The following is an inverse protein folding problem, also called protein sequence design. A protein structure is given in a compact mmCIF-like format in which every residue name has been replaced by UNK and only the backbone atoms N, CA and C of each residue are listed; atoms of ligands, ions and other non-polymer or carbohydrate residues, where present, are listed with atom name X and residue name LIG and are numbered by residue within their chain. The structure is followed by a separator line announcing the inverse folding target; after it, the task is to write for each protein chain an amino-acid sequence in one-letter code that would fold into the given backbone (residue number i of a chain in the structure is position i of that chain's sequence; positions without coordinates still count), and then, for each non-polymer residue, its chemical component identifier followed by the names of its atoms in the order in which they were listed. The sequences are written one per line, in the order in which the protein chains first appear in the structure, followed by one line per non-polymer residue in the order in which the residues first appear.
data_IF_468034711298
#
_entry.id   IF_468034711298
#
_cell.length_a   1.000
_cell.length_b   1.000
_cell.length_c   1.000
_cell.angle_alpha   90.00
_cell.angle_beta   90.00
_cell.angle_gamma   90.00
#
_symmetry.space_group_name_H-M   'P 1'
#
loop_
_entity.id
_entity.type
_entity.pdbx_description
1 polymer ?
#
# COMPACT_ATOMS: atom_id res chain seq x y z
N UNK A 1 20.32 54.32 25.19
CA UNK A 1 21.41 54.48 24.25
C UNK A 1 22.04 53.15 23.33
N UNK A 2 21.69 52.53 22.89
CA UNK A 2 22.18 51.25 22.11
C UNK A 2 23.54 51.86 22.12
N UNK A 3 24.16 50.97 21.81
CA UNK A 3 25.74 50.92 21.92
C UNK A 3 26.01 50.52 20.79
N UNK A 4 26.79 51.37 19.81
CA UNK A 4 27.07 51.54 18.21
C UNK A 4 27.79 50.39 17.91
N UNK A 5 28.73 49.86 18.67
CA UNK A 5 29.62 49.16 18.55
C UNK A 5 28.57 47.24 18.71
N UNK A 6 27.62 47.45 19.12
CA UNK A 6 26.60 46.08 19.60
C UNK A 6 25.47 45.97 18.30
N UNK A 7 25.48 47.35 17.70
CA UNK A 7 24.77 46.70 16.40
C UNK A 7 25.13 46.78 15.94
N UNK A 8 26.89 46.86 15.06
CA UNK A 8 27.61 46.92 14.53
C UNK A 8 27.69 45.19 14.25
N UNK A 9 27.99 45.05 15.50
CA UNK A 9 28.79 43.15 15.72
C UNK A 9 27.83 42.45 15.50
N UNK A 10 26.46 42.60 15.77
CA UNK A 10 24.70 42.19 15.71
C UNK A 10 24.50 41.93 14.49
N UNK A 11 25.04 43.37 12.93
CA UNK A 11 24.99 43.17 12.04
C UNK A 11 25.92 41.75 10.88
N UNK A 12 27.67 42.39 11.76
CA UNK A 12 27.91 41.55 10.75
C UNK A 12 27.85 39.85 11.45
N UNK A 13 27.89 39.72 12.65
CA UNK A 13 27.13 38.40 12.79
C UNK A 13 26.43 37.75 11.84
N UNK A 14 25.21 38.76 11.70
CA UNK A 14 23.56 38.29 11.28
C UNK A 14 24.06 38.05 9.30
N UNK A 15 25.06 39.27 8.94
CA UNK A 15 25.60 38.62 7.72
C UNK A 15 26.63 37.70 7.52
N UNK A 16 27.40 36.98 8.18
CA UNK A 16 27.75 36.18 8.09
C UNK A 16 27.35 34.57 8.03
N UNK A 17 25.85 34.30 9.21
CA UNK A 17 25.13 33.38 9.23
C UNK A 17 24.48 33.27 8.07
N UNK A 18 24.00 34.79 7.47
CA UNK A 18 22.84 34.47 6.01
C UNK A 18 24.17 33.99 4.79
N UNK A 19 25.76 34.17 4.84
CA UNK A 19 26.47 34.26 4.08
C UNK A 19 26.65 32.27 4.19
N UNK A 20 27.09 32.02 5.39
CA UNK A 20 27.13 30.50 5.79
C UNK A 20 26.08 29.39 5.21
N UNK A 21 24.54 29.95 5.28
CA UNK A 21 23.84 29.28 4.98
C UNK A 21 23.56 29.31 3.92
N UNK A 22 23.94 30.36 2.83
CA UNK A 22 23.83 30.29 1.42
C UNK A 22 24.69 29.56 1.22
N UNK A 23 25.88 29.44 1.30
CA UNK A 23 27.33 28.72 1.17
C UNK A 23 26.92 27.06 1.42
N UNK A 24 26.21 26.82 2.49
CA UNK A 24 25.70 25.82 2.89
C UNK A 24 24.54 24.82 1.93
N UNK A 25 23.62 25.79 1.50
CA UNK A 25 22.67 25.73 0.80
C UNK A 25 23.45 24.87 -0.55
N UNK A 26 24.04 25.95 -0.76
CA UNK A 26 24.89 25.93 -2.26
C UNK A 26 25.63 24.71 -2.32
N UNK A 27 26.05 24.52 -0.95
CA UNK A 27 27.54 23.23 -1.14
C UNK A 27 26.39 22.15 -0.69
N UNK A 28 25.02 21.90 -1.17
CA UNK A 28 24.45 20.83 -0.72
C UNK A 28 24.80 20.31 -2.12
N UNK A 29 25.21 18.63 -2.63
CA UNK A 29 25.78 18.30 -3.80
C UNK A 29 23.92 18.30 -4.29
N UNK A 30 23.70 18.79 -5.33
CA UNK A 30 22.98 18.67 -5.97
C UNK A 30 22.65 16.44 -6.18
N UNK A 31 21.54 16.27 -5.59
CA UNK A 31 21.34 15.17 -5.82
C UNK A 31 21.63 14.52 -7.12
N UNK A 32 22.90 14.55 -7.54
CA UNK A 32 22.89 13.82 -8.88
C UNK A 32 21.97 12.77 -9.31
N UNK A 33 21.21 12.59 -10.13
CA UNK A 33 20.16 12.14 -10.75
C UNK A 33 21.16 11.02 -11.45
N UNK A 34 21.67 9.95 -11.38
CA UNK A 34 22.42 9.28 -12.39
C UNK A 34 21.86 8.70 -13.61
N UNK A 35 22.42 10.14 -14.28
CA UNK A 35 21.78 10.46 -15.59
C UNK A 35 22.37 9.01 -16.41
N UNK A 36 21.48 8.58 -17.33
CA UNK A 36 21.61 6.87 -18.00
C UNK A 36 22.71 7.63 -19.38
N UNK A 37 23.60 7.02 -19.37
CA UNK A 37 24.89 7.11 -20.24
C UNK A 37 24.51 7.26 -21.56
N UNK A 38 25.64 7.45 -22.61
CA UNK A 38 24.82 7.83 -23.94
C UNK A 38 24.97 6.90 -24.81
N UNK A 39 25.11 5.66 -24.29
CA UNK A 39 24.71 4.37 -24.81
C UNK A 39 23.71 3.82 -24.65
N UNK A 40 22.94 3.95 -23.49
CA UNK A 40 21.77 3.80 -22.82
C UNK A 40 20.61 4.45 -23.52
N UNK A 41 20.73 5.46 -24.09
CA UNK A 41 20.32 6.43 -24.43
C UNK A 41 19.87 6.31 -26.19
N UNK A 42 20.88 5.19 -26.44
CA UNK A 42 21.32 5.22 -27.69
C UNK A 42 19.99 3.61 -28.03
N UNK A 43 20.05 2.81 -27.06
CA UNK A 43 20.01 1.84 -26.99
C UNK A 43 18.14 1.57 -26.81
N UNK A 44 17.61 2.78 -25.98
CA UNK A 44 15.95 2.81 -26.14
C UNK A 44 15.84 3.92 -27.29
N UNK A 45 16.29 4.15 -28.22
CA UNK A 45 16.02 4.62 -29.97
C UNK A 45 14.90 5.30 -29.87
N UNK A 46 14.53 5.69 -30.85
CA UNK A 46 13.04 6.55 -31.34
C UNK A 46 12.06 7.08 -30.40
N UNK A 47 12.05 6.09 -29.26
CA UNK A 47 11.24 6.53 -28.27
C UNK A 47 11.55 7.51 -27.54
N UNK A 48 12.84 7.62 -26.74
CA UNK A 48 13.26 8.85 -26.20
C UNK A 48 13.74 9.91 -26.98
N UNK A 49 14.06 9.67 -28.33
CA UNK A 49 13.84 11.16 -29.37
C UNK A 49 12.87 11.99 -29.25
N UNK A 50 11.53 11.20 -29.43
CA UNK A 50 10.42 11.83 -29.39
C UNK A 50 9.82 12.14 -27.52
N UNK A 51 9.72 11.52 -26.98
CA UNK A 51 9.24 11.54 -25.73
C UNK A 51 10.19 12.26 -24.64
N UNK A 52 11.44 12.55 -25.44
CA UNK A 52 12.24 13.64 -24.58
C UNK A 52 11.56 15.16 -24.87
N UNK A 53 11.14 15.36 -25.71
CA UNK A 53 10.55 17.02 -26.42
C UNK A 53 8.93 16.88 -25.81
N UNK A 54 8.17 15.56 -26.19
CA UNK A 54 6.91 15.73 -26.02
C UNK A 54 6.07 15.15 -24.63
N UNK A 55 6.74 14.33 -24.09
CA UNK A 55 6.80 13.80 -22.40
C UNK A 55 7.95 13.13 -21.44
N UNK A 56 9.13 14.49 -21.62
CA UNK A 56 10.37 14.64 -20.64
C UNK A 56 10.11 14.17 -19.22
N UNK A 57 9.45 14.56 -18.69
CA UNK A 57 9.26 13.94 -17.26
C UNK A 57 9.23 12.25 -17.15
N UNK A 58 8.43 11.74 -18.30
CA UNK A 58 8.13 10.27 -18.39
C UNK A 58 10.11 9.98 -18.32
N UNK A 59 10.38 10.50 -19.53
CA UNK A 59 11.97 10.15 -20.01
C UNK A 59 12.81 10.15 -18.00
N UNK A 60 12.54 11.06 -18.01
CA UNK A 60 13.02 11.45 -16.23
C UNK A 60 12.99 10.55 -15.03
N UNK A 61 11.71 10.23 -15.39
CA UNK A 61 11.06 9.12 -14.17
C UNK A 61 12.12 7.42 -14.58
N UNK A 62 11.75 7.36 -15.80
CA UNK A 62 12.26 6.34 -16.39
C UNK A 62 13.89 5.82 -16.24
N UNK A 63 14.22 7.05 -16.41
CA UNK A 63 16.02 7.36 -16.32
C UNK A 63 16.44 6.68 -14.92
N UNK A 64 15.91 7.10 -14.32
CA UNK A 64 16.26 6.69 -12.56
C UNK A 64 15.94 5.79 -12.46
N UNK A 65 15.28 4.83 -13.30
CA UNK A 65 14.41 3.21 -12.26
C UNK A 65 15.92 2.30 -12.79
N UNK A 66 15.68 0.99 -11.76
CA UNK A 66 15.99 0.08 -11.97
C UNK A 66 16.14 -1.03 -13.12
N UNK A 67 14.97 -0.42 -13.77
CA UNK A 67 14.65 -0.96 -15.15
C UNK A 67 15.89 -0.22 -16.35
N UNK A 68 15.74 1.25 -16.48
CA UNK A 68 16.98 1.64 -16.99
C UNK A 68 18.01 1.44 -17.27
N UNK A 69 18.89 0.98 -15.78
CA UNK A 69 20.05 0.61 -15.16
C UNK A 69 20.14 -1.11 -15.46
N UNK A 70 19.29 -1.50 -15.62
CA UNK A 70 19.13 -2.78 -16.30
C UNK A 70 18.99 -3.31 -17.78
N UNK A 71 18.87 -2.23 -18.75
CA UNK A 71 18.63 -2.14 -19.96
C UNK A 71 17.33 -2.70 -20.60
N UNK A 72 16.97 -2.40 -19.37
CA UNK A 72 14.98 -2.40 -20.12
C UNK A 72 14.21 -1.56 -20.56
N UNK A 73 14.16 -1.90 -21.78
CA UNK A 73 13.71 -0.70 -22.81
C UNK A 73 12.10 -0.05 -22.52
N UNK A 74 11.69 0.97 -23.11
CA UNK A 74 10.36 1.45 -23.21
C UNK A 74 9.31 -0.04 -24.01
N UNK A 75 10.15 -0.38 -25.08
CA UNK A 75 9.51 -1.17 -25.74
C UNK A 75 9.20 -2.83 -25.25
N UNK A 76 9.90 -3.48 -23.75
CA UNK A 76 9.61 -4.44 -23.18
C UNK A 76 8.44 -4.42 -22.70
N UNK A 77 7.98 -3.26 -21.91
CA UNK A 77 6.76 -3.06 -21.49
C UNK A 77 5.84 -2.39 -22.07
N UNK A 78 5.84 -1.84 -23.07
CA UNK A 78 4.96 -1.56 -24.07
C UNK A 78 4.22 -2.41 -25.12
N UNK A 79 4.92 -3.65 -25.42
CA UNK A 79 5.08 -4.39 -26.13
C UNK A 79 3.45 -5.20 -25.68
N UNK A 80 3.06 -5.68 -26.74
CA UNK A 80 1.58 -5.84 -26.41
C UNK A 80 1.88 -7.13 -26.06
N UNK A 81 1.14 -8.16 -25.26
CA UNK A 81 1.01 -9.63 -25.10
C UNK A 81 -0.16 -9.85 -25.59
N UNK A 82 -0.09 -11.36 -26.07
CA UNK A 82 -1.63 -12.05 -26.07
C UNK A 82 -3.05 -11.88 -25.22
N UNK A 83 -4.12 -11.56 -26.28
CA UNK A 83 -5.00 -11.25 -25.39
C UNK A 83 -5.00 -9.77 -25.57
N UNK A 84 -3.82 -8.75 -25.66
CA UNK A 84 -4.05 -7.37 -24.97
C UNK A 84 -4.24 -6.56 -26.03
N UNK A 85 -5.34 -5.79 -26.69
CA UNK A 85 -5.31 -4.42 -27.58
C UNK A 85 -4.45 -3.97 -28.34
N UNK A 86 -4.11 -3.93 -29.09
CA UNK A 86 -3.30 -3.37 -29.66
C UNK A 86 -3.64 -1.66 -30.21
N UNK A 87 -2.18 -0.91 -30.77
CA UNK A 87 -2.00 0.52 -31.14
C UNK A 87 -1.10 0.72 -31.90
N UNK A 88 -1.10 0.92 -33.46
CA UNK A 88 -0.03 1.36 -33.98
C UNK A 88 0.84 2.84 -33.55
N UNK A 89 1.96 3.01 -33.25
CA UNK A 89 2.40 4.45 -33.03
C UNK A 89 4.02 4.35 -33.73
N UNK A 90 3.91 5.39 -34.22
CA UNK A 90 5.26 5.58 -35.16
C UNK A 90 6.10 4.49 -35.95
N UNK A 91 5.25 3.62 -36.60
CA UNK A 91 6.39 2.36 -36.88
C UNK A 91 6.35 1.02 -35.61
N UNK A 92 5.55 1.49 -34.18
CA UNK A 92 5.75 0.32 -33.71
C UNK A 92 3.80 -0.56 -33.23
N UNK A 93 3.96 -1.40 -33.08
CA UNK A 93 2.74 -2.00 -32.26
C UNK A 93 2.75 -1.89 -30.94
N UNK A 94 2.51 -1.29 -30.05
CA UNK A 94 2.58 -0.98 -28.40
C UNK A 94 0.71 -1.10 -28.08
N UNK A 95 0.79 -2.23 -27.18
CA UNK A 95 -0.28 -2.35 -25.57
C UNK A 95 -1.39 -1.23 -25.23
N UNK A 96 -2.52 -1.04 -25.92
CA UNK A 96 -2.63 0.28 -25.77
C UNK A 96 -2.86 0.46 -24.18
N UNK A 97 -3.41 -0.67 -23.35
CA UNK A 97 -2.96 -0.57 -21.99
C UNK A 97 -1.95 -1.09 -21.27
N UNK A 98 -1.38 -0.74 -20.87
CA UNK A 98 -0.11 -1.58 -19.85
C UNK A 98 -0.92 -2.28 -18.79
N UNK A 99 -0.97 -3.26 -18.36
CA UNK A 99 -1.79 -4.29 -17.18
C UNK A 99 -0.67 -5.23 -16.71
N UNK A 100 -1.19 -5.51 -15.56
CA UNK A 100 -0.25 -6.71 -14.69
C UNK A 100 0.54 -7.86 -15.56
N UNK A 101 -0.21 -8.34 -16.69
CA UNK A 101 0.40 -9.31 -17.90
C UNK A 101 1.79 -8.79 -18.36
N UNK A 102 1.97 -7.21 -18.56
CA UNK A 102 3.21 -7.26 -19.07
C UNK A 102 4.41 -7.16 -17.83
N UNK A 103 3.94 -6.59 -16.56
CA UNK A 103 4.91 -6.94 -15.59
C UNK A 103 5.68 -8.33 -15.31
N UNK A 104 4.51 -9.56 -15.77
CA UNK A 104 4.51 -10.92 -15.24
C UNK A 104 5.59 -11.43 -16.05
N UNK A 105 5.36 -11.26 -17.14
CA UNK A 105 6.61 -11.90 -18.67
C UNK A 105 7.55 -12.00 -17.28
N UNK A 106 8.38 -10.78 -16.47
CA UNK A 106 9.74 -11.19 -15.86
C UNK A 106 9.57 -10.62 -14.52
N UNK A 107 8.46 -10.89 -13.65
CA UNK A 107 8.55 -11.19 -12.73
C UNK A 107 7.17 -11.95 -12.03
N UNK A 108 7.08 -13.06 -12.24
CA UNK A 108 6.41 -14.12 -12.61
C UNK A 108 5.90 -14.28 -10.85
N UNK A 109 6.73 -14.38 -10.45
CA UNK A 109 7.22 -14.61 -8.72
C UNK A 109 6.54 -13.70 -7.80
N UNK A 110 6.34 -12.54 -8.33
CA UNK A 110 6.07 -11.53 -7.49
C UNK A 110 4.26 -11.26 -7.61
N UNK A 111 4.14 -11.61 -9.48
CA UNK A 111 2.48 -11.39 -9.59
C UNK A 111 1.94 -12.83 -9.02
N UNK A 112 2.29 -14.09 -8.82
CA UNK A 112 2.05 -15.12 -8.43
C UNK A 112 1.86 -14.85 -6.69
N UNK A 113 2.52 -13.96 -6.24
CA UNK A 113 2.36 -14.22 -4.70
C UNK A 113 1.07 -12.93 -4.52
N UNK A 114 1.19 -11.79 -5.78
CA UNK A 114 0.29 -10.61 -5.33
C UNK A 114 -1.07 -10.98 -5.68
N UNK A 115 -1.32 -12.17 -6.96
CA UNK A 115 -2.67 -13.04 -7.13
C UNK A 115 -3.15 -14.06 -5.86
N UNK A 116 -2.23 -14.25 -4.78
CA UNK A 116 -2.77 -14.89 -3.24
C UNK A 116 -2.52 -13.75 -2.08
N UNK A 117 -2.93 -12.42 -2.08
CA UNK A 117 -2.74 -11.42 -1.63
C UNK A 117 -4.58 -11.24 -1.87
N UNK A 118 -5.04 -10.61 -0.28
CA UNK A 118 -5.98 -9.78 -0.13
C UNK A 118 -5.90 -8.86 -1.66
N UNK A 119 -5.00 -8.23 -1.98
CA UNK A 119 -4.98 -6.99 -3.39
C UNK A 119 -5.47 -7.84 -4.34
N UNK A 120 -5.45 -9.07 -4.68
CA UNK A 120 -5.57 -9.67 -5.97
C UNK A 120 -6.83 -9.75 -5.92
N UNK A 121 -8.08 -10.38 -6.42
CA UNK A 121 -9.02 -10.59 -6.92
C UNK A 121 -10.34 -10.01 -5.72
N UNK A 122 -10.17 -10.63 -4.98
CA UNK A 122 -10.87 -10.24 -3.48
C UNK A 122 -10.83 -8.69 -3.41
N UNK A 123 -10.04 -7.83 -3.67
CA UNK A 123 -9.71 -6.42 -3.76
C UNK A 123 -10.91 -5.92 -4.35
N UNK A 124 -11.02 -5.94 -5.97
CA UNK A 124 -12.20 -5.66 -6.13
C UNK A 124 -13.41 -6.17 -6.24
N UNK A 125 -13.47 -7.47 -5.93
CA UNK A 125 -15.24 -8.25 -5.07
C UNK A 125 -15.35 -7.71 -4.05
N UNK A 126 -14.91 -7.23 -3.23
CA UNK A 126 -15.11 -6.44 -2.27
C UNK A 126 -16.50 -5.49 -2.28
N UNK A 127 -16.08 -4.60 -3.43
CA UNK A 127 -17.03 -3.61 -3.94
C UNK A 127 -17.96 -3.94 -5.07
N UNK A 128 -17.84 -4.67 -6.35
CA UNK A 128 -18.11 -4.68 -7.57
C UNK A 128 -18.90 -6.17 -7.49
N UNK A 129 -18.22 -6.78 -6.49
CA UNK A 129 -19.04 -8.91 -6.84
C UNK A 129 -18.12 -9.46 -8.20
N UNK A 130 -18.32 -10.72 -8.54
CA UNK A 130 -18.42 -11.63 -9.52
C UNK A 130 -18.32 -11.03 -10.75
N UNK A 131 -19.12 -9.47 -11.11
CA UNK A 131 -19.62 -9.31 -12.19
C UNK A 131 -18.57 -9.44 -13.45
N UNK A 132 -17.41 -8.52 -13.03
CA UNK A 132 -16.40 -8.42 -13.74
C UNK A 132 -15.12 -9.32 -13.79
N UNK A 133 -14.94 -10.22 -13.68
CA UNK A 133 -14.20 -11.70 -14.03
C UNK A 133 -15.03 -12.48 -15.08
N UNK A 134 -13.76 -13.10 -15.48
CA UNK A 134 -14.12 -14.53 -16.51
C UNK A 134 -14.07 -15.60 -15.86
N UNK A 135 -14.86 -16.91 -15.61
CA UNK A 135 -14.66 -17.55 -14.81
C UNK A 135 -13.52 -18.69 -14.52
N UNK A 136 -12.67 -18.00 -15.81
CA UNK A 136 -10.83 -18.85 -15.26
C UNK A 136 -10.40 -17.80 -13.90
N UNK A 137 -10.52 -16.24 -14.00
CA UNK A 137 -9.92 -15.69 -13.12
C UNK A 137 -11.39 -15.87 -11.84
N UNK A 138 -12.31 -15.96 -11.58
CA UNK A 138 -13.31 -16.60 -10.37
C UNK A 138 -12.29 -18.04 -9.95
N UNK A 139 -12.04 -18.70 -11.32
CA UNK A 139 -11.73 -20.31 -10.60
C UNK A 139 -10.18 -20.25 -9.82
N UNK A 140 -9.42 -19.07 -10.20
CA UNK A 140 -7.78 -19.32 -9.99
C UNK A 140 -8.37 -18.44 -8.50
N UNK A 141 -9.03 -17.15 -8.43
CA UNK A 141 -9.39 -16.73 -7.38
C UNK A 141 -9.94 -17.39 -6.12
N UNK A 142 -10.65 -18.22 -6.65
CA UNK A 142 -11.53 -19.37 -5.57
C UNK A 142 -10.46 -20.24 -4.96
N UNK A 143 -10.00 -20.54 -5.95
CA UNK A 143 -8.39 -21.55 -5.32
C UNK A 143 -7.42 -21.04 -4.22
N UNK A 144 -7.22 -19.98 -3.68
CA UNK A 144 -6.79 -18.93 -2.87
C UNK A 144 -7.39 -18.17 -2.20
N UNK A 145 -8.69 -18.04 -2.27
CA UNK A 145 -9.72 -17.24 -1.22
C UNK A 145 -11.08 -17.66 -1.34
N UNK A 146 -11.52 -18.98 -1.18
CA UNK A 146 -12.28 -19.14 -1.12
C UNK A 146 -13.85 -18.61 -0.60
N UNK A 147 -15.10 -18.41 -1.61
CA UNK A 147 -15.95 -17.74 -1.18
C UNK A 147 -15.93 -16.39 -1.16
N UNK A 148 -14.81 -15.55 -1.50
CA UNK A 148 -14.43 -13.84 -1.53
C UNK A 148 -14.48 -13.22 -2.50
N UNK A 149 -14.59 -14.32 -4.11
CA UNK A 149 -15.23 -13.58 -5.07
C UNK A 149 -16.67 -13.93 -5.47
N UNK A 150 -17.03 -14.87 -5.60
CA UNK A 150 -18.17 -15.46 -5.72
C UNK A 150 -19.15 -14.57 -4.83
N UNK A 151 -19.66 -13.43 -5.17
CA UNK A 151 -20.33 -12.68 -4.36
C UNK A 151 -21.55 -11.29 -5.05
N UNK A 152 -22.33 -11.18 -4.52
CA UNK A 152 -22.94 -9.76 -5.20
C UNK A 152 -22.24 -8.52 -5.11
N UNK A 153 -22.47 -7.69 -5.96
CA UNK A 153 -21.25 -6.26 -5.46
C UNK A 153 -21.97 -5.71 -4.18
N UNK A 154 -21.32 -4.95 -3.70
CA UNK A 154 -21.51 -4.67 -2.57
C UNK A 154 -22.99 -3.50 -2.13
N UNK A 155 -23.74 -3.85 -0.91
CA UNK A 155 -24.97 -3.14 -0.98
C UNK A 155 -24.70 -1.21 -0.40
N UNK A 156 -23.43 -0.78 -0.16
CA UNK A 156 -23.63 0.23 -0.37
C UNK A 156 -22.64 0.83 -0.95
N UNK A 157 -22.13 0.51 -1.81
CA UNK A 157 -21.44 0.60 -3.41
C UNK A 157 -22.84 0.85 -4.35
N UNK A 158 -23.12 -0.14 -4.60
CA UNK A 158 -25.16 0.38 -5.05
C UNK A 158 -25.55 1.54 -4.72
N UNK A 159 -25.62 1.83 -3.27
CA UNK A 159 -26.77 2.92 -2.74
C UNK A 159 -26.00 4.42 -3.03
N UNK A 160 -24.62 4.39 -3.01
CA UNK A 160 -24.00 5.56 -2.68
C UNK A 160 -24.04 6.04 -4.79
N UNK A 161 -23.93 4.97 -5.80
CA UNK A 161 -23.85 5.20 -6.81
C UNK A 161 -22.94 5.06 -7.89
N UNK A 162 -22.92 5.08 -9.36
CA UNK A 162 -21.75 4.63 -10.30
C UNK A 162 -20.78 6.53 -9.45
N UNK A 163 -21.10 7.19 -9.35
CA UNK A 163 -20.19 8.05 -9.35
C UNK A 163 -18.88 8.22 -8.18
N UNK A 164 -19.61 7.93 -6.96
CA UNK A 164 -19.05 7.43 -5.87
C UNK A 164 -17.87 6.31 -6.21
N UNK A 165 -19.10 5.48 -6.87
CA UNK A 165 -17.82 3.95 -7.37
C UNK A 165 -17.10 4.43 -7.80
N UNK A 166 -16.93 5.02 -9.00
CA UNK A 166 -15.88 5.48 -9.86
C UNK A 166 -14.52 6.56 -9.25
N UNK A 167 -14.85 7.51 -8.42
CA UNK A 167 -14.61 8.39 -7.87
C UNK A 167 -13.79 7.94 -6.55
N UNK A 168 -14.27 7.25 -5.61
CA UNK A 168 -14.08 6.73 -4.15
C UNK A 168 -13.75 5.29 -4.13
N UNK A 169 -14.45 4.59 -4.47
CA UNK A 169 -14.79 3.47 -4.48
C UNK A 169 -13.11 2.16 -5.07
N UNK A 170 -13.57 2.34 -6.01
CA UNK A 170 -12.21 2.22 -7.23
C UNK A 170 -11.09 2.97 -7.24
N UNK A 171 -10.70 3.90 -7.03
CA UNK A 171 -9.64 4.35 -6.58
C UNK A 171 -8.30 4.15 -5.67
N UNK A 172 -8.95 2.72 -4.65
CA UNK A 172 -8.45 2.21 -4.01
C UNK A 172 -8.53 0.58 -4.36
N UNK A 173 -10.10 -0.22 -4.17
CA UNK A 173 -10.14 -0.83 -4.91
C UNK A 173 -9.66 -1.80 -6.31
N UNK A 174 -9.89 -0.73 -6.93
CA UNK A 174 -8.92 -1.30 -8.67
C UNK A 174 -7.44 -1.66 -8.35
N UNK A 175 -6.49 -1.75 -7.31
CA UNK A 175 -5.73 -2.99 -7.00
C UNK A 175 -5.67 -4.13 -7.18
N UNK A 176 -7.15 -4.75 -7.39
CA UNK A 176 -7.36 -6.37 -7.64
C UNK A 176 -8.33 -6.29 -8.98
N UNK A 177 -8.82 -4.99 -9.71
CA UNK A 177 -9.19 -5.14 -11.05
C UNK A 177 -8.83 -6.17 -11.93
N UNK A 178 -9.73 -6.86 -12.43
CA UNK A 178 -9.84 -8.23 -13.45
C UNK A 178 -9.04 -7.48 -14.74
N UNK A 179 -7.94 -7.49 -15.43
CA UNK A 179 -7.99 -7.06 -17.08
C UNK A 179 -8.61 -7.48 -18.38
N UNK A 180 -9.23 -7.26 -19.26
CA UNK A 180 -9.65 -8.30 -20.50
C UNK A 180 -8.45 -8.83 -21.17
N UNK A 181 -7.44 -8.78 -20.72
CA UNK A 181 -6.17 -9.95 -21.23
C UNK A 181 -6.01 -10.91 -20.01
N UNK A 182 -6.90 -11.12 -19.22
CA UNK A 182 -7.26 -12.24 -18.14
C UNK A 182 -6.40 -11.86 -17.33
N UNK A 183 -5.19 -11.14 -16.98
CA UNK A 183 -4.77 -10.92 -15.97
C UNK A 183 -5.04 -10.28 -14.85
N UNK A 184 -5.32 -10.17 -13.67
CA UNK A 184 -5.71 -9.18 -12.26
C UNK A 184 -4.92 -8.49 -11.77
N UNK A 185 -5.42 -7.48 -11.67
CA UNK A 185 -4.64 -6.09 -10.68
C UNK A 185 -3.89 -5.32 -11.74
N UNK A 186 -2.96 -4.52 -10.57
CA UNK A 186 -2.18 -3.45 -11.42
C UNK A 186 -1.06 -3.48 -10.32
N UNK A 187 0.53 -3.56 -10.94
CA UNK A 187 1.23 -3.19 -9.99
C UNK A 187 2.04 -2.02 -10.14
N UNK A 188 1.17 -1.14 -10.37
CA UNK A 188 1.78 0.55 -10.34
C UNK A 188 0.86 0.82 -9.14
N UNK A 189 -0.24 0.26 -8.81
CA UNK A 189 -0.63 1.34 -7.54
C UNK A 189 0.29 1.23 -6.16
N UNK A 190 1.40 0.56 -6.40
CA UNK A 190 3.00 0.12 -5.65
C UNK A 190 3.83 0.91 -5.95
N UNK A 191 4.15 0.28 -7.15
CA UNK A 191 5.90 0.82 -8.24
C UNK A 191 5.02 2.06 -9.13
N UNK A 192 5.43 3.24 -8.66
CA UNK A 192 4.93 4.32 -9.79
C UNK A 192 5.38 4.11 -11.23
N UNK A 193 4.46 4.13 -11.85
CA UNK A 193 5.10 5.15 -13.31
C UNK A 193 5.90 6.31 -13.31
N UNK A 194 7.42 6.38 -14.25
CA UNK A 194 7.73 4.99 -15.01
C UNK A 194 9.04 5.01 -13.75
N UNK A 195 8.99 5.32 -12.83
CA UNK A 195 10.48 4.91 -12.59
C UNK A 195 10.44 3.38 -11.76
N UNK A 196 8.86 2.99 -11.01
CA UNK A 196 9.47 1.94 -10.46
C UNK A 196 10.22 1.80 -9.45
N UNK A 197 10.26 2.52 -8.22
CA UNK A 197 10.59 2.74 -7.58
C UNK A 197 10.19 1.78 -6.41
N UNK A 198 11.24 1.05 -5.57
CA UNK A 198 11.53 0.39 -4.75
C UNK A 198 11.16 1.42 -3.37
N UNK A 199 11.90 2.75 -3.51
CA UNK A 199 12.23 3.01 -2.56
C UNK A 199 11.12 3.80 -2.26
N UNK A 200 10.31 4.40 -3.34
CA UNK A 200 8.78 5.01 -2.93
C UNK A 200 7.75 3.60 -2.53
N UNK A 201 7.88 2.62 -3.04
CA UNK A 201 7.19 1.38 -2.84
C UNK A 201 6.97 0.79 -1.23
N UNK A 202 8.20 1.33 -0.62
CA UNK A 202 8.88 0.96 0.79
C UNK A 202 8.27 2.43 1.82
N UNK A 203 7.40 3.42 1.48
CA UNK A 203 7.66 4.39 2.53
C UNK A 203 5.79 4.20 2.33
N UNK A 204 5.16 4.40 3.75
CA UNK A 204 4.10 4.24 4.59
C UNK A 204 3.50 5.02 3.67
N UNK A 205 3.41 6.08 3.36
CA UNK A 205 2.86 7.02 2.44
C UNK A 205 1.70 6.11 1.04
N UNK A 206 2.88 5.11 0.56
CA UNK A 206 2.46 4.56 -1.06
C UNK A 206 1.27 3.43 -0.16
N UNK A 207 1.31 2.91 0.76
CA UNK A 207 0.20 2.10 1.86
C UNK A 207 -0.96 3.04 1.75
N UNK A 208 -0.62 3.98 2.18
CA UNK A 208 -1.89 5.14 3.13
C UNK A 208 -2.25 5.89 1.80
N UNK A 209 -2.58 5.74 0.46
CA UNK A 209 -3.11 6.15 -0.62
C UNK A 209 -4.38 5.31 -0.36
N UNK A 210 -4.39 4.06 0.26
CA UNK A 210 -6.03 3.46 0.06
C UNK A 210 -5.66 2.69 1.78
N UNK A 211 -4.61 2.62 2.33
CA UNK A 211 -5.03 2.38 4.06
C UNK A 211 -5.09 3.84 4.62
N UNK A 212 -6.23 4.41 4.56
CA UNK A 212 -6.20 5.79 5.07
C UNK A 212 -7.29 5.73 5.75
N UNK A 213 -8.22 6.86 6.55
CA UNK A 213 -9.21 7.53 7.06
C UNK A 213 -9.93 6.68 8.07
N UNK A 214 -11.56 6.97 8.49
CA UNK A 214 -11.97 6.52 9.68
C UNK A 214 -11.93 4.92 9.41
N UNK A 215 -12.12 4.60 8.32
CA UNK A 215 -12.50 2.94 8.33
C UNK A 215 -10.86 2.28 7.57
N UNK A 216 -10.40 2.74 7.45
CA UNK A 216 -9.04 2.02 6.74
C UNK A 216 -7.56 2.82 7.67
N UNK A 217 -8.05 3.44 8.72
CA UNK A 217 -6.68 4.24 10.01
C UNK A 217 -5.08 3.69 9.99
N UNK A 218 -4.85 2.97 8.76
CA UNK A 218 -3.63 2.26 9.19
C UNK A 218 -2.55 3.27 9.22
N UNK A 219 -2.28 4.03 8.31
CA UNK A 219 -1.03 5.21 7.83
C UNK A 219 -1.77 6.07 9.10
N UNK A 220 -2.33 6.44 9.64
CA UNK A 220 -2.59 7.41 10.63
C UNK A 220 -2.46 6.74 12.13
N UNK A 221 -3.06 5.52 12.45
CA UNK A 221 -2.54 4.56 13.51
C UNK A 221 -0.60 4.58 13.46
N UNK A 222 -0.33 4.25 11.98
CA UNK A 222 1.51 3.92 12.14
C UNK A 222 1.69 5.17 12.36
N UNK A 223 1.70 6.66 11.83
CA UNK A 223 2.52 7.34 11.82
C UNK A 223 2.36 7.97 13.23
N UNK A 224 1.41 7.90 14.42
CA UNK A 224 0.98 8.38 15.79
C UNK A 224 1.67 6.83 16.49
N UNK A 225 2.32 5.84 15.93
CA UNK A 225 2.54 4.63 16.68
C UNK A 225 4.40 5.02 16.61
N UNK A 226 5.11 4.39 17.63
CA UNK A 226 6.73 4.69 18.02
C UNK A 226 7.32 4.79 16.89
N UNK A 227 6.96 3.60 15.67
CA UNK A 227 7.70 3.54 14.62
C UNK A 227 7.91 4.57 13.50
N UNK A 228 6.37 4.96 13.55
CA UNK A 228 6.16 6.19 12.92
C UNK A 228 6.68 7.22 12.92
N UNK A 229 6.50 7.55 14.42
CA UNK A 229 7.75 8.75 15.04
C UNK A 229 8.97 8.66 14.86
N UNK A 230 9.38 7.48 14.79
CA UNK A 230 11.17 7.04 14.32
C UNK A 230 11.34 7.50 12.74
N UNK A 231 10.30 6.70 12.35
CA UNK A 231 10.26 6.71 10.73
C UNK A 231 10.49 8.65 10.28
N UNK A 232 9.40 9.22 10.74
CA UNK A 232 9.72 10.62 10.36
C UNK A 232 10.46 11.01 10.48
N UNK A 233 11.15 11.28 11.46
CA UNK A 233 12.53 11.54 12.49
C UNK A 233 13.30 11.12 11.49
N UNK A 234 14.00 10.01 11.28
CA UNK A 234 14.97 9.29 10.72
C UNK A 234 14.49 8.65 9.38
N UNK A 235 13.46 9.91 8.89
CA UNK A 235 13.38 8.77 7.20
C UNK A 235 14.30 8.97 6.01
N UNK A 236 15.32 10.24 6.73
CA UNK A 236 16.85 10.51 5.78
C UNK A 236 18.07 9.96 5.79
N UNK A 237 17.69 8.41 6.97
CA UNK A 237 18.95 7.93 7.19
C UNK A 237 18.74 6.58 6.65
N UNK A 238 17.12 6.50 6.65
CA UNK A 238 16.67 4.91 5.65
C UNK A 238 17.35 4.44 4.31
N UNK A 239 18.58 3.00 3.94
CA UNK A 239 18.10 3.50 2.73
C UNK A 239 17.10 2.36 1.83
N UNK A 240 16.25 3.41 1.61
CA UNK A 240 14.76 2.69 1.18
C UNK A 240 15.38 1.51 -0.21
N UNK A 241 16.38 2.24 -0.73
CA UNK A 241 16.89 1.53 -2.02
C UNK A 241 17.46 0.02 -1.82
N UNK A 242 17.82 0.07 -0.68
CA UNK A 242 18.55 -1.33 -0.67
C UNK A 242 17.91 -2.87 -1.31
N UNK A 243 18.53 -3.57 -2.07
CA UNK A 243 18.36 -4.49 -2.34
C UNK A 243 17.35 -5.80 -1.41
N UNK A 244 16.02 -6.05 -2.40
CA UNK A 244 15.16 -6.44 -1.26
C UNK A 244 15.47 -7.55 -0.78
N UNK A 245 16.45 -8.73 -0.88
CA UNK A 245 17.13 -10.17 -0.37
C UNK A 245 18.52 -9.79 0.20
N UNK A 246 18.86 -8.62 0.53
CA UNK A 246 19.63 -8.01 1.13
C UNK A 246 19.74 -7.06 2.39
N UNK A 247 18.45 -6.62 2.27
CA UNK A 247 18.20 -5.90 3.52
C UNK A 247 18.41 -6.13 4.68
N UNK A 248 18.96 -5.35 4.98
CA UNK A 248 19.23 -5.47 7.06
C UNK A 248 18.76 -4.73 8.10
N UNK A 249 18.73 -4.87 9.06
CA UNK A 249 18.20 -3.34 10.12
C UNK A 249 19.26 -2.35 10.12
N UNK A 250 20.25 -1.67 9.55
CA UNK A 250 21.28 -0.96 9.31
C UNK A 250 20.90 0.15 8.28
N UNK A 251 19.64 -1.02 6.97
CA UNK A 251 19.24 -0.16 5.86
C UNK A 251 18.03 0.53 6.33
N UNK A 252 17.64 -0.38 7.54
CA UNK A 252 16.06 0.06 8.04
C UNK A 252 15.64 0.02 9.52
N UNK A 253 17.06 1.06 9.91
CA UNK A 253 16.44 0.65 11.74
C UNK A 253 15.19 1.06 12.59
N UNK A 254 14.29 1.52 11.52
CA UNK A 254 13.14 1.93 11.81
C UNK A 254 12.16 1.31 10.59
N UNK A 255 10.96 0.31 10.99
CA UNK A 255 10.26 -0.35 10.30
C UNK A 255 9.64 0.29 9.04
N UNK A 256 8.86 0.12 8.20
CA UNK A 256 7.98 0.48 7.26
C UNK A 256 6.75 -0.21 7.13
N UNK A 257 5.48 -0.33 6.56
CA UNK A 257 4.51 -1.74 6.41
C UNK A 257 5.10 -2.21 5.49
N UNK A 258 6.10 -1.97 4.46
CA UNK A 258 6.35 -2.70 3.53
C UNK A 258 7.83 -3.65 4.47
N UNK A 259 8.15 -3.13 5.16
CA UNK A 259 9.20 -4.21 6.66
C UNK A 259 8.77 -5.26 7.04
N UNK A 260 7.14 -4.92 7.44
CA UNK A 260 6.81 -6.17 8.36
C UNK A 260 6.01 -6.84 7.53
N UNK A 261 5.55 -6.19 6.18
CA UNK A 261 4.30 -7.36 5.51
C UNK A 261 4.81 -7.23 4.03
N UNK A 262 6.43 -7.39 3.70
CA UNK A 262 6.50 -7.70 2.28
C UNK A 262 8.07 -8.10 2.63
N UNK A 263 9.20 -7.48 3.29
CA UNK A 263 10.31 -7.30 3.01
C UNK A 263 11.20 -8.45 3.14
N UNK A 264 12.25 -8.95 2.92
CA UNK A 264 13.46 -9.96 2.89
C UNK A 264 14.62 -9.69 4.62
N UNK A 265 13.87 -8.59 5.77
CA UNK A 265 14.95 -8.19 6.52
C UNK A 265 15.38 -9.28 6.93
N UNK A 266 16.84 -9.13 7.03
CA UNK A 266 18.11 -10.04 7.61
C UNK A 266 17.54 -11.57 7.53
N UNK A 267 17.67 -11.72 6.07
CA UNK A 267 17.33 -12.95 5.12
C UNK A 267 16.05 -13.46 5.49
N UNK A 268 15.04 -12.85 5.90
CA UNK A 268 13.73 -13.26 5.43
C UNK A 268 12.92 -13.29 4.26
N UNK A 269 12.13 -14.11 3.91
CA UNK A 269 11.93 -14.09 2.61
C UNK A 269 10.94 -12.73 2.42
N UNK A 270 11.20 -12.42 1.07
CA UNK A 270 11.02 -11.38 0.63
C UNK A 270 8.88 -11.98 -0.04
N UNK A 271 7.64 -11.21 0.38
CA UNK A 271 6.80 -11.54 -0.31
C UNK A 271 5.98 -10.47 -1.29
N UNK A 272 5.35 -10.75 -2.19
CA UNK A 272 4.26 -9.73 -2.52
C UNK A 272 2.96 -10.53 -2.01
N UNK A 273 2.72 -11.59 -1.63
CA UNK A 273 1.44 -11.68 -0.81
C UNK A 273 1.29 -10.90 0.72
N UNK A 274 0.98 -9.76 0.96
CA UNK A 274 0.64 -8.83 1.70
C UNK A 274 -0.11 -9.22 3.11
N UNK A 275 -0.73 -10.61 2.52
CA UNK A 275 -1.79 -10.79 3.99
C UNK A 275 -0.78 -12.40 4.45
N UNK A 276 -0.08 -12.53 3.58
CA UNK A 276 0.88 -13.74 4.29
C UNK A 276 1.54 -13.60 5.74
N UNK A 277 1.38 -12.93 6.04
CA UNK A 277 1.88 -12.04 7.50
C UNK A 277 1.02 -11.81 8.80
N UNK A 278 -0.28 -12.08 8.22
CA UNK A 278 -1.44 -11.74 9.08
C UNK A 278 -1.83 -12.83 9.48
N UNK A 279 -2.19 -12.96 11.21
CA UNK A 279 -2.94 -13.90 11.71
C UNK A 279 -4.58 -13.79 11.75
N UNK A 280 -4.71 -12.17 11.62
CA UNK A 280 -6.53 -12.21 11.45
C UNK A 280 -7.34 -11.44 10.41
N UNK A 281 -8.28 -11.31 10.68
CA UNK A 281 -9.49 -10.84 9.10
C UNK A 281 -9.93 -9.68 10.17
N UNK A 282 -9.36 -8.41 10.77
CA UNK A 282 -9.51 -7.33 11.04
C UNK A 282 -10.85 -6.48 10.32
N UNK A 283 -10.55 -6.67 9.17
CA UNK A 283 -11.68 -5.70 8.50
C UNK A 283 -13.37 -6.35 8.79
N UNK A 284 -13.33 -7.78 9.48
CA UNK A 284 -14.71 -8.32 9.86
C UNK A 284 -15.40 -7.31 10.45
N UNK A 285 -17.03 -7.78 10.58
CA UNK A 285 -17.44 -6.51 11.85
C UNK A 285 -17.05 -7.87 13.13
N UNK A 286 -17.44 -8.78 12.90
CA UNK A 286 -16.73 -10.02 14.29
C UNK A 286 -15.31 -10.81 13.41
N UNK A 287 -14.56 -9.94 14.27
CA UNK A 287 -13.11 -10.82 13.35
C UNK A 287 -12.33 -11.98 13.80
N UNK A 288 -12.34 -12.71 12.70
CA UNK A 288 -11.65 -14.26 12.90
C UNK A 288 -10.14 -14.10 12.99
N UNK A 289 -9.87 -15.37 13.38
CA UNK A 289 -7.95 -16.08 12.77
C UNK A 289 -8.23 -16.48 11.50
N UNK A 290 -7.72 -16.12 10.55
CA UNK A 290 -7.19 -16.79 9.30
C UNK A 290 -7.23 -18.15 9.54
N UNK A 291 -7.43 -19.00 8.47
CA UNK A 291 -6.88 -20.11 7.89
C UNK A 291 -5.14 -20.25 8.31
N UNK A 292 -4.73 -21.28 8.77
CA UNK A 292 -3.20 -21.34 8.95
C UNK A 292 -2.46 -19.87 9.81
N UNK A 293 -3.35 -19.34 10.71
CA UNK A 293 -3.14 -17.83 10.92
C UNK A 293 -1.75 -18.14 12.23
N UNK A 294 -1.02 -18.71 12.63
CA UNK A 294 -0.35 -19.44 13.32
C UNK A 294 0.84 -19.11 12.15
N UNK A 295 1.02 -19.92 10.84
CA UNK A 295 2.18 -19.45 10.55
C UNK A 295 2.18 -18.48 10.32
N UNK A 296 1.37 -17.54 9.60
CA UNK A 296 1.04 -15.79 9.47
C UNK A 296 1.79 -15.22 10.44
N UNK A 297 1.55 -15.54 12.15
CA UNK A 297 1.74 -14.82 13.48
C UNK A 297 3.01 -15.30 13.32
N UNK A 298 3.76 -16.31 13.12
CA UNK A 298 5.20 -16.42 13.49
C UNK A 298 6.01 -15.99 12.46
N UNK A 299 5.60 -15.95 11.24
CA UNK A 299 6.41 -15.08 10.23
C UNK A 299 6.42 -13.57 10.42
N UNK A 300 5.17 -12.94 11.13
CA UNK A 300 5.04 -11.39 11.72
C UNK A 300 6.24 -11.51 12.71
N UNK A 301 6.14 -11.98 13.46
CA UNK A 301 6.99 -12.06 15.05
C UNK A 301 8.32 -11.86 14.53
N UNK A 302 8.69 -13.16 13.89
CA UNK A 302 10.39 -13.42 13.31
C UNK A 302 10.50 -12.14 13.06
N UNK A 303 9.50 -11.19 12.15
CA UNK A 303 10.06 -9.55 11.27
C UNK A 303 10.53 -8.76 12.82
N UNK A 304 9.16 -8.64 14.06
CA UNK A 304 9.90 -8.44 15.13
C UNK A 304 10.69 -8.78 15.94
N UNK A 305 11.14 -10.13 15.70
CA UNK A 305 12.44 -10.54 16.62
C UNK A 305 13.89 -9.90 16.19
N UNK A 306 13.63 -9.40 14.91
CA UNK A 306 14.96 -8.49 14.42
C UNK A 306 15.27 -7.67 15.36
N UNK A 307 14.24 -6.87 16.32
CA UNK A 307 14.80 -5.69 16.90
C UNK A 307 14.39 -6.06 18.05
N UNK A 308 13.46 -6.58 18.62
CA UNK A 308 12.55 -6.83 19.66
C UNK A 308 12.83 -8.18 20.47
N UNK A 309 13.26 -8.10 21.86
CA UNK A 309 13.19 -9.22 22.88
C UNK A 309 11.76 -10.00 22.52
N UNK A 310 11.92 -11.30 22.14
CA UNK A 310 10.80 -12.13 22.87
C UNK A 310 9.95 -11.88 23.30
N UNK A 311 9.95 -11.64 24.68
CA UNK A 311 9.29 -11.44 25.65
C UNK A 311 8.67 -10.02 25.29
N UNK A 312 9.13 -8.96 25.07
CA UNK A 312 8.35 -7.75 24.23
C UNK A 312 7.07 -8.58 22.74
N UNK A 313 7.70 -9.08 22.51
CA UNK A 313 6.59 -9.73 21.29
C UNK A 313 5.89 -10.65 21.88
N UNK A 314 6.27 -11.15 22.26
CA UNK A 314 5.03 -12.43 22.91
C UNK A 314 3.46 -11.74 23.36
N UNK A 315 4.18 -10.27 24.82
CA UNK A 315 3.50 -9.99 25.52
C UNK A 315 2.32 -8.92 24.64
N UNK A 316 2.83 -7.85 23.16
CA UNK A 316 2.51 -7.35 22.61
C UNK A 316 0.89 -7.88 22.11
N UNK A 317 1.49 -9.23 21.55
CA UNK A 317 0.77 -10.45 20.80
C UNK A 317 -0.53 -10.79 21.98
N UNK A 318 -0.92 -10.60 23.10
CA UNK A 318 -1.81 -11.37 24.25
C UNK A 318 -1.84 -10.05 24.02
N UNK A 319 -1.92 -8.95 24.68
CA UNK A 319 -2.61 -7.10 24.85
C UNK A 319 -3.50 -7.26 23.69
N UNK A 320 -2.60 -7.19 22.24
CA UNK A 320 -3.35 -6.85 21.05
C UNK A 320 -4.62 -7.90 21.10
N UNK A 321 -4.29 -9.19 21.56
CA UNK A 321 -5.85 -10.17 20.59
C UNK A 321 -6.71 -10.17 22.10
N UNK A 322 -6.35 -9.52 22.92
CA UNK A 322 -7.42 -8.97 24.07
C UNK A 322 -8.24 -8.19 23.51
N UNK A 323 -7.36 -7.15 22.87
CA UNK A 323 -8.47 -6.00 22.43
C UNK A 323 -9.41 -6.51 21.57
N UNK A 324 -8.54 -7.61 20.22
CA UNK A 324 -9.86 -7.84 19.16
C UNK A 324 -10.76 -8.87 19.82
N UNK A 325 -10.31 -9.75 21.22
CA UNK A 325 -11.35 -10.23 21.83
C UNK A 325 -12.33 -9.02 22.39
N UNK A 326 -12.06 -8.39 23.16
CA UNK A 326 -12.98 -6.72 23.74
C UNK A 326 -14.29 -6.75 22.64
N UNK A 327 -13.33 -6.02 21.62
CA UNK A 327 -13.82 -5.45 20.49
C UNK A 327 -15.29 -6.20 19.83
N UNK A 328 -14.52 -7.67 19.67
CA UNK A 328 -15.60 -8.80 18.82
C UNK A 328 -16.90 -9.04 19.64
N UNK A 329 -16.69 -8.51 21.25
CA UNK A 329 -17.99 -9.16 22.21
C UNK A 329 -19.20 -8.04 21.70
N UNK A 330 -18.21 -6.90 22.13
CA UNK A 330 -19.44 -5.64 21.98
C UNK A 330 -19.85 -5.37 20.59
N UNK A 331 -18.83 -5.79 19.29
CA UNK A 331 -19.92 -5.59 18.26
C UNK A 331 -20.72 -6.24 17.91
N UNK A 332 -20.34 -8.02 18.32
CA UNK A 332 -21.60 -9.25 18.25
C UNK A 332 -22.73 -8.88 19.07
N UNK A 333 -22.44 -7.96 20.32
CA UNK A 333 -23.63 -7.80 21.07
C UNK A 333 -24.51 -6.30 20.36
N UNK A 334 -24.12 -5.73 19.52
CA UNK A 334 -24.97 -4.71 18.89
C UNK A 334 -25.44 -5.22 17.71
N UNK A 335 -24.42 -6.12 16.86
CA UNK A 335 -25.03 -7.05 15.88
C UNK A 335 -26.37 -7.49 16.52
N UNK A 336 -26.24 -8.41 17.55
CA UNK A 336 -27.41 -9.24 17.66
C UNK A 336 -28.34 -8.32 18.39
N UNK A 337 -28.74 -7.37 18.62
CA UNK A 337 -29.62 -6.34 18.85
C UNK A 337 -30.39 -5.85 17.91
N UNK A 338 -29.96 -5.17 16.33
CA UNK A 338 -30.10 -5.26 15.28
C UNK A 338 -30.75 -6.01 14.62
N UNK A 339 -30.56 -7.47 14.85
CA UNK A 339 -30.67 -8.80 14.49
C UNK A 339 -32.45 -8.49 15.13
N UNK A 340 -32.70 -8.63 16.57
CA UNK A 340 -33.79 -8.64 17.46
C UNK A 340 -34.72 -7.63 17.08
N UNK A 341 -34.31 -6.39 16.81
CA UNK A 341 -35.31 -5.59 16.81
C UNK A 341 -35.93 -5.90 14.93
N UNK A 342 -35.16 -6.38 14.11
CA UNK A 342 -35.50 -6.55 12.83
C UNK A 342 -36.13 -7.69 12.85
N UNK A 343 -36.10 -9.04 13.47
CA UNK A 343 -36.94 -10.43 14.01
C UNK A 343 -38.26 -9.88 14.87
N UNK A 344 -38.58 -8.93 15.46
CA UNK A 344 -39.84 -8.72 16.21
C UNK A 344 -40.35 -8.03 15.33
N UNK A 345 -39.99 -7.11 13.86
CA UNK A 345 -40.75 -6.37 13.11
C UNK A 345 -40.70 -4.90 13.45
N UNK A 346 -39.49 -4.91 14.19
CA UNK A 346 -39.48 -3.25 14.57
C UNK A 346 -38.73 -2.28 13.80
N UNK A 347 -37.75 -3.00 12.94
CA UNK A 347 -36.95 -2.46 11.89
C UNK A 347 -37.61 -2.74 10.66
N UNK A 348 -37.45 -2.12 9.69
CA UNK A 348 -37.52 -2.54 7.90
C UNK A 348 -36.59 -3.34 7.74
N UNK A 349 -37.33 -4.21 6.77
CA UNK A 349 -36.48 -5.74 5.63
C UNK A 349 -35.06 -4.56 5.09
N UNK A 350 -35.42 -3.23 4.74
CA UNK A 350 -34.56 -2.23 3.80
C UNK A 350 -33.43 -2.08 5.05
N UNK A 351 -32.08 -2.69 4.21
CA UNK A 351 -30.55 -2.03 4.93
C UNK A 351 -30.76 -0.63 4.62
N UNK A 352 -30.28 -0.04 5.85
CA UNK A 352 -29.83 1.22 5.86
C UNK A 352 -30.75 2.56 6.18
N UNK A 353 -32.14 2.57 6.18
CA UNK A 353 -33.34 3.28 6.13
C UNK A 353 -33.23 3.60 7.80
N UNK A 354 -32.92 2.85 8.54
CA UNK A 354 -32.70 3.86 9.91
C UNK A 354 -31.63 3.70 11.04
N UNK A 355 -32.11 4.71 11.50
CA UNK A 355 -30.54 5.19 12.50
C UNK A 355 -29.36 4.31 13.21
N UNK A 356 -30.44 3.19 13.63
CA UNK A 356 -29.76 1.96 14.69
C UNK A 356 -29.02 1.77 13.79
N UNK A 357 -29.13 1.56 12.13
CA UNK A 357 -28.25 0.39 11.70
C UNK A 357 -27.32 1.38 11.53
N UNK A 358 -27.15 2.58 11.63
CA UNK A 358 -26.11 3.20 10.81
C UNK A 358 -25.01 3.30 12.09
N UNK A 359 -25.76 3.54 13.19
CA UNK A 359 -24.64 3.35 14.40
C UNK A 359 -24.49 2.55 14.77
N UNK A 360 -25.00 0.78 14.43
CA UNK A 360 -24.18 -0.16 14.50
C UNK A 360 -23.19 -0.45 13.31
N UNK A 361 -23.30 -0.01 12.13
CA UNK A 361 -22.24 -0.15 11.13
C UNK A 361 -20.77 0.83 11.78
N UNK A 362 -21.48 2.04 12.23
CA UNK A 362 -20.29 2.58 12.48
C UNK A 362 -19.62 2.26 13.61
N UNK A 363 -20.43 1.25 14.39
CA UNK A 363 -19.49 0.40 15.48
C UNK A 363 -18.42 0.21 15.44
N UNK A 364 -18.92 -1.29 13.94
CA UNK A 364 -18.16 -2.21 13.49
C UNK A 364 -17.37 -1.58 12.88
N UNK A 365 -17.49 -1.17 11.93
CA UNK A 365 -17.15 -0.59 10.39
C UNK A 365 -15.87 0.38 10.67
N UNK A 366 -16.01 1.42 11.54
CA UNK A 366 -15.01 2.76 12.02
C UNK A 366 -14.36 2.08 13.35
N UNK A 367 -15.16 2.25 14.64
CA UNK A 367 -14.66 2.04 15.99
C UNK A 367 -13.80 1.08 15.75
N UNK A 368 -14.37 -0.10 15.64
CA UNK A 368 -14.26 -1.68 15.84
C UNK A 368 -13.38 -1.82 14.80
N UNK A 369 -13.35 -1.52 13.79
CA UNK A 369 -11.97 -1.70 12.74
C UNK A 369 -11.04 -1.04 13.51
N UNK A 370 -10.79 0.42 13.65
CA UNK A 370 -10.07 1.55 14.30
C UNK A 370 -8.79 0.63 15.45
N UNK A 371 -9.71 0.28 16.13
CA UNK A 371 -9.22 -0.09 17.65
C UNK A 371 -8.31 -1.49 17.86
N UNK A 372 -8.90 -2.49 16.66
CA UNK A 372 -8.35 -3.71 16.30
C UNK A 372 -6.84 -3.73 15.90
N UNK A 373 -7.17 -2.26 14.69
CA UNK A 373 -5.74 -2.14 13.73
C UNK A 373 -4.76 -1.56 15.02
N UNK A 374 -4.98 -0.30 15.56
CA UNK A 374 -4.61 0.24 16.64
C UNK A 374 -3.92 -1.05 17.73
N UNK A 375 -4.22 -1.73 18.18
CA UNK A 375 -3.65 -2.67 19.09
C UNK A 375 -2.54 -3.60 18.61
N UNK A 376 -2.66 -3.88 17.06
CA UNK A 376 -1.41 -4.66 16.51
C UNK A 376 -0.71 -3.79 15.44
N UNK A 377 -0.64 -2.27 15.72
CA UNK A 377 0.13 -1.64 14.98
C UNK A 377 0.43 -0.67 16.42
N UNK A 378 0.04 -0.56 17.38
CA UNK A 378 0.69 -0.01 18.46
C UNK A 378 0.55 1.69 18.61
N UNK A 379 -0.90 1.94 18.36
CA UNK A 379 -1.60 3.05 18.41
C UNK A 379 -2.10 3.27 19.47
N UNK A 380 -1.90 3.57 20.20
CA UNK A 380 -2.70 3.42 21.16
C UNK A 380 -3.93 4.47 21.53
N UNK A 381 -3.89 5.83 21.13
CA UNK A 381 -4.85 6.98 20.68
C UNK A 381 -5.86 5.63 19.98
N UNK A 382 -6.18 5.28 19.10
CA UNK A 382 -7.13 4.52 18.20
C UNK A 382 -7.28 3.09 18.95
N UNK A 383 -7.06 2.76 20.02
CA UNK A 383 -6.90 1.69 21.04
C UNK A 383 -8.05 2.30 21.70
N UNK A 384 -8.13 3.71 22.42
CA UNK A 384 -9.11 4.30 22.68
C UNK A 384 -10.56 4.69 22.62
N UNK A 385 -10.47 5.36 21.63
CA UNK A 385 -11.34 5.77 20.93
C UNK A 385 -12.21 5.07 20.17
#
# INVERSE_FOLDING_TARGET
MMNFKNVFISIVIATALIVAAFLIHRARPAVELDQPGPEYVRATGKCVECHSQETSAIIHQYSTSKHAKKNVTCFECHRPQDGQEEIPHKGFTLAKNITALNCRQCHTTEYNQFLRSRHGAPAWAAVSGQKDFSAEQIAYAEKYHPGTVIRPANKLAIIEGRGVMNKGCESCHSIGKPNLDGSIGTCTACHSRHSASVALARQPETCGQCHMGPDHSQLEIFNESKHGVLYLSQKAHLNLNAPAKELTTRDMPVPTCATCHMSGLEGMNVTHDVTERLSWWLFAPVSKKRPNYNLGQEAMKSTCLKCHARSHVEKFYIEAEEVVHSTNEKVQMALNLVAELRNEGLLSPEPFDEPIEFIAFDLWHYYGRTAKHGAFMGGADFVQW
#
